data_IF_291689866450
#
_entry.id   IF_291689866450
#
_cell.length_a   1.000
_cell.length_b   1.000
_cell.length_c   1.000
_cell.angle_alpha   90.00
_cell.angle_beta   90.00
_cell.angle_gamma   90.00
#
_symmetry.space_group_name_H-M   'P 1'
#
loop_
_entity.id
_entity.type
_entity.pdbx_description
1 polymer ?
#
# COMPACT_ATOMS: atom_id res chain seq x y z
N UNK A 1 15.38 -8.98 2.19
CA UNK A 1 14.43 -8.82 2.96
C UNK A 1 13.98 -7.25 3.15
N UNK A 2 12.85 -6.73 2.22
CA UNK A 2 12.63 -5.55 2.20
C UNK A 2 11.57 -5.49 3.82
N UNK A 3 12.66 -4.59 4.37
CA UNK A 3 11.94 -4.61 5.95
C UNK A 3 11.09 -3.48 6.27
N UNK A 4 11.58 -2.11 4.92
CA UNK A 4 10.49 -0.96 4.79
C UNK A 4 9.40 -1.36 5.14
N UNK A 5 8.81 -1.98 4.11
CA UNK A 5 7.04 -2.73 3.69
C UNK A 5 6.88 -2.74 5.41
N UNK A 6 7.38 -3.61 6.01
CA UNK A 6 6.56 -4.27 7.19
C UNK A 6 6.93 -3.36 8.07
N UNK A 7 7.51 -2.65 8.23
CA UNK A 7 7.47 -1.10 9.07
C UNK A 7 6.18 -0.40 8.59
N UNK A 8 6.17 -0.02 7.17
CA UNK A 8 4.88 0.96 7.12
C UNK A 8 3.70 0.41 7.32
N UNK A 9 3.53 -0.75 7.41
CA UNK A 9 2.07 -1.19 7.24
C UNK A 9 1.96 -1.67 8.77
N UNK A 10 2.88 -1.48 9.76
CA UNK A 10 2.93 -1.68 11.19
C UNK A 10 2.61 -0.21 11.94
N UNK A 11 2.94 0.62 10.83
CA UNK A 11 2.98 2.04 11.18
C UNK A 11 1.36 2.52 11.04
N UNK A 12 0.79 2.08 10.15
CA UNK A 12 -0.91 2.36 9.90
C UNK A 12 -1.20 2.08 10.64
N UNK A 13 -1.07 0.65 10.87
CA UNK A 13 -1.99 -0.21 11.97
C UNK A 13 -1.84 0.49 13.84
N UNK A 14 -0.55 0.89 13.70
CA UNK A 14 -0.38 1.73 15.10
C UNK A 14 -1.63 3.33 15.20
N UNK A 15 -0.93 3.49 14.19
CA UNK A 15 -1.67 4.86 14.06
C UNK A 15 -2.97 4.78 13.98
N UNK A 16 -3.61 3.94 13.44
CA UNK A 16 -5.04 3.23 13.22
C UNK A 16 -5.98 3.55 15.07
N UNK A 17 -4.59 2.22 15.47
CA UNK A 17 -5.23 2.09 16.77
C UNK A 17 -5.23 3.17 18.20
N UNK A 18 -4.11 3.95 17.41
CA UNK A 18 -3.97 4.95 18.67
C UNK A 18 -4.55 6.01 18.86
N UNK A 19 -5.23 6.33 20.12
CA UNK A 19 -5.98 7.77 20.10
C UNK A 19 -5.04 9.02 19.87
N UNK A 20 -3.73 8.87 20.01
CA UNK A 20 -3.04 9.59 19.85
C UNK A 20 -2.28 10.11 18.43
N UNK A 21 -2.87 8.95 17.88
CA UNK A 21 -2.95 8.52 16.17
C UNK A 21 -1.46 8.48 15.90
N UNK A 22 -0.76 9.13 14.73
CA UNK A 22 0.55 9.26 14.22
C UNK A 22 2.13 10.22 15.14
N UNK A 23 1.29 10.54 16.60
CA UNK A 23 1.66 10.91 17.56
C UNK A 23 2.25 9.80 18.63
N UNK A 24 1.67 8.85 18.39
CA UNK A 24 1.90 7.47 19.02
C UNK A 24 3.12 7.75 19.84
N UNK A 25 3.81 6.97 20.64
CA UNK A 25 5.41 6.79 20.63
C UNK A 25 5.63 5.46 19.98
N UNK A 26 4.92 4.16 19.22
CA UNK A 26 5.37 3.82 18.36
C UNK A 26 5.15 3.95 16.61
N UNK A 27 4.45 4.86 17.09
CA UNK A 27 4.23 5.50 15.35
C UNK A 27 5.37 5.96 15.03
N UNK A 28 6.00 7.11 16.02
CA UNK A 28 7.38 8.01 15.92
C UNK A 28 8.64 7.12 15.87
N UNK A 29 8.80 6.17 16.81
CA UNK A 29 9.41 4.82 17.02
C UNK A 29 9.51 3.90 15.35
N UNK A 30 8.36 4.06 14.77
CA UNK A 30 8.59 3.30 13.24
C UNK A 30 8.65 4.00 12.01
N UNK A 31 8.45 5.18 12.49
CA UNK A 31 8.94 6.35 11.32
C UNK A 31 10.60 6.51 11.20
N UNK A 32 11.46 6.88 12.40
CA UNK A 32 12.41 6.55 12.58
C UNK A 32 12.98 5.29 12.20
N UNK A 33 12.59 4.37 12.38
CA UNK A 33 13.12 3.43 11.64
C UNK A 33 12.85 2.85 10.11
N UNK A 34 11.48 3.44 9.63
CA UNK A 34 11.44 3.93 8.39
C UNK A 34 12.50 4.41 7.49
N UNK A 35 12.77 5.54 8.00
CA UNK A 35 14.00 6.69 7.41
C UNK A 35 15.28 5.84 7.07
N UNK A 36 15.66 4.84 8.15
CA UNK A 36 16.95 4.32 8.21
C UNK A 36 16.54 3.70 7.31
N UNK A 37 15.58 2.67 6.84
CA UNK A 37 15.34 1.42 5.86
C UNK A 37 15.44 1.58 4.69
N UNK A 38 15.46 2.89 3.98
CA UNK A 38 15.38 4.02 3.04
C UNK A 38 16.52 4.37 2.47
N UNK A 39 17.74 4.28 3.48
CA UNK A 39 19.42 4.21 3.68
C UNK A 39 19.80 2.94 3.68
N UNK A 40 19.46 2.22 3.53
CA UNK A 40 19.92 0.78 3.89
C UNK A 40 20.51 0.47 2.50
N UNK A 41 20.39 1.05 1.12
CA UNK A 41 21.48 0.74 -0.09
C UNK A 41 22.06 1.51 -0.17
N UNK A 42 22.23 2.39 -0.01
CA UNK A 42 23.39 3.21 0.72
C UNK A 42 24.34 2.64 1.27
N UNK A 43 23.99 2.45 2.50
CA UNK A 43 24.59 1.99 4.02
C UNK A 43 25.10 0.47 4.26
N UNK A 44 24.21 -0.27 3.38
CA UNK A 44 24.18 -1.64 3.97
C UNK A 44 23.65 -1.97 5.38
N UNK A 45 23.61 -1.12 6.12
CA UNK A 45 22.92 -1.49 7.33
C UNK A 45 21.72 -2.16 7.74
N UNK A 46 21.64 -3.42 8.01
CA UNK A 46 20.47 -4.18 7.76
C UNK A 46 19.03 -3.23 9.38
N UNK A 47 18.02 -3.16 8.97
CA UNK A 47 16.89 -2.37 10.12
C UNK A 47 16.46 -3.53 10.10
N UNK A 48 15.93 -4.08 11.08
CA UNK A 48 15.07 -5.03 11.64
C UNK A 48 13.83 -4.70 12.10
N UNK A 49 12.49 -5.70 11.48
CA UNK A 49 11.52 -4.97 12.78
C UNK A 49 11.63 -5.61 14.00
N UNK A 50 11.03 -4.34 14.53
CA UNK A 50 10.97 -5.11 16.42
C UNK A 50 9.82 -5.88 16.78
N UNK A 51 10.50 -6.92 17.60
CA UNK A 51 9.22 -7.51 17.47
C UNK A 51 7.48 -7.37 18.30
N UNK A 52 7.65 -6.49 19.32
CA UNK A 52 6.80 -5.73 20.08
C UNK A 52 5.84 -4.69 19.25
N UNK A 53 6.44 -4.09 17.86
CA UNK A 53 5.83 -3.36 16.94
C UNK A 53 4.87 -4.35 15.83
N UNK A 54 4.94 -5.79 15.74
CA UNK A 54 4.77 -6.59 14.91
C UNK A 54 3.26 -6.29 15.17
N UNK A 55 1.78 -6.26 13.84
CA UNK A 55 0.74 -5.96 14.43
C UNK A 55 0.20 -7.59 14.31
N UNK A 56 -0.19 -8.23 15.31
CA UNK A 56 -1.48 -9.28 15.64
C UNK A 56 -2.23 -9.27 14.56
N UNK A 57 -3.22 -7.93 14.24
CA UNK A 57 -4.15 -7.92 14.00
C UNK A 57 -4.01 -6.27 12.71
N UNK A 58 -4.78 -6.37 11.82
CA UNK A 58 -4.92 -5.11 10.94
C UNK A 58 -6.26 -4.95 10.89
N UNK A 59 -6.25 -3.05 10.27
CA UNK A 59 -7.84 -2.50 9.94
C UNK A 59 -8.19 -3.16 8.59
N UNK A 60 -9.55 -3.11 8.61
CA UNK A 60 -10.72 -4.01 7.15
C UNK A 60 -10.00 -3.35 6.04
N UNK A 61 -9.79 -1.68 5.97
CA UNK A 61 -9.87 -1.01 5.15
C UNK A 61 -7.86 -1.55 4.13
N UNK A 62 -7.38 -2.87 5.25
CA UNK A 62 -6.28 -3.36 4.84
C UNK A 62 -6.58 -4.43 3.62
N UNK A 63 -7.70 -5.02 3.55
CA UNK A 63 -7.69 -6.38 2.93
C UNK A 63 -6.94 -7.51 3.55
N UNK A 64 -7.12 -8.03 4.71
CA UNK A 64 -6.76 -9.24 4.95
C UNK A 64 -8.10 -10.19 5.74
N UNK A 65 -7.46 -11.37 6.09
CA UNK A 65 -8.78 -12.13 6.44
C UNK A 65 -9.35 -12.00 7.17
N UNK A 66 -10.34 -12.42 7.77
CA UNK A 66 -11.40 -11.69 8.71
C UNK A 66 -11.08 -12.00 9.74
N UNK A 67 -10.27 -13.16 9.97
CA UNK A 67 -9.94 -13.14 11.57
C UNK A 67 -8.74 -12.92 12.11
N UNK A 68 -7.62 -11.70 10.49
CA UNK A 68 -6.29 -10.76 11.58
C UNK A 68 -7.10 -9.95 11.16
N UNK A 69 -8.52 -9.02 11.36
CA UNK A 69 -8.63 -8.32 11.11
C UNK A 69 -9.75 -7.59 11.76
N UNK A 70 -9.78 -5.76 11.96
CA UNK A 70 -10.61 -5.46 12.94
C UNK A 70 -11.11 -4.05 12.50
N UNK A 71 -12.47 -3.86 12.53
CA UNK A 71 -13.14 -2.61 12.16
C UNK A 71 -12.54 -1.33 12.60
N UNK A 72 -12.13 -0.69 11.79
CA UNK A 72 -11.32 0.56 12.18
C UNK A 72 -12.76 2.10 12.35
N UNK A 73 -12.26 2.18 13.55
CA UNK A 73 -13.49 3.55 13.77
C UNK A 73 -13.12 5.15 12.88
N UNK A 74 -11.93 4.91 12.96
CA UNK A 74 -11.53 5.91 11.37
C UNK A 74 -11.69 6.28 10.36
N UNK A 75 -11.54 7.89 10.13
CA UNK A 75 -12.26 8.26 8.82
C UNK A 75 -11.58 7.05 7.79
N UNK A 76 -10.69 6.60 7.46
CA UNK A 76 -9.92 5.57 6.47
C UNK A 76 -11.10 4.38 6.39
N UNK A 77 -11.32 3.64 7.90
CA UNK A 77 -12.01 3.15 7.73
C UNK A 77 -13.47 2.78 7.36
N UNK A 78 -14.00 4.17 7.50
CA UNK A 78 -15.54 4.75 7.26
C UNK A 78 -15.69 4.72 5.96
N UNK A 79 -14.38 5.47 5.60
CA UNK A 79 -14.48 5.41 3.80
C UNK A 79 -14.82 4.08 2.99
N UNK A 80 -13.87 3.49 3.58
CA UNK A 80 -13.55 1.87 2.94
C UNK A 80 -14.87 1.22 2.85
N UNK A 81 -15.37 1.30 3.94
CA UNK A 81 -16.79 0.87 3.85
C UNK A 81 -18.02 0.98 2.93
N UNK A 82 -17.96 2.91 3.01
CA UNK A 82 -19.11 3.33 1.92
C UNK A 82 -18.33 3.09 0.61
N UNK A 83 -17.51 2.89 0.24
CA UNK A 83 -16.56 2.62 -0.85
C UNK A 83 -16.97 1.46 -1.29
N UNK A 84 -16.58 0.74 -0.53
CA UNK A 84 -17.11 -1.01 -0.74
C UNK A 84 -18.70 -1.65 -0.84
N UNK A 85 -19.49 -0.60 0.11
CA UNK A 85 -20.79 -0.78 0.23
C UNK A 85 -21.51 -0.65 -1.58
N UNK A 86 -21.15 0.07 -1.91
CA UNK A 86 -21.56 0.86 -3.10
C UNK A 86 -20.89 -0.04 -4.73
N UNK A 87 -19.62 -0.17 -4.40
CA UNK A 87 -19.14 -1.47 -6.00
C UNK A 87 -19.73 -2.85 -5.71
N UNK A 88 -20.07 -2.98 -4.22
CA UNK A 88 -21.04 -4.43 -4.06
C UNK A 88 -22.39 -4.32 -4.52
N UNK A 89 -22.88 -2.45 -4.46
CA UNK A 89 -24.40 -2.56 -5.29
C UNK A 89 -24.21 -1.98 -7.08
N UNK A 90 -23.25 -2.05 -7.38
CA UNK A 90 -22.43 -1.69 -8.63
C UNK A 90 -22.66 -2.73 -9.42
N UNK A 91 -22.18 -4.04 -9.09
CA UNK A 91 -21.84 -5.13 -9.61
C UNK A 91 -23.26 -6.54 -9.67
N UNK A 92 -23.89 -5.88 -9.06
CA UNK A 92 -25.40 -6.25 -8.93
C UNK A 92 -26.45 -5.55 -9.51
N UNK A 93 -25.82 -4.08 -9.75
CA UNK A 93 -26.88 -3.52 -11.12
C UNK A 93 -26.31 -4.10 -12.25
N UNK A 94 -26.74 -4.79 -13.31
CA UNK A 94 -26.80 -5.05 -14.59
C UNK A 94 -26.73 -4.05 -15.24
N UNK A 95 -25.82 -3.43 -15.85
CA UNK A 95 -25.17 -2.42 -16.84
C UNK A 95 -24.17 -3.08 -17.61
N UNK A 96 -23.93 -2.40 -19.27
CA UNK A 96 -24.16 -3.32 -20.04
C UNK A 96 -22.15 -3.84 -20.17
N UNK A 97 -22.37 -4.88 -20.43
CA UNK A 97 -20.52 -5.48 -20.88
C UNK A 97 -20.20 -4.31 -21.71
N UNK A 98 -18.87 -3.74 -21.74
CA UNK A 98 -18.07 -2.87 -23.05
C UNK A 98 -17.67 -4.19 -23.29
N UNK A 99 -18.09 -5.24 -24.57
CA UNK A 99 -17.29 -6.24 -25.15
C UNK A 99 -15.66 -5.38 -25.60
N UNK A 100 -14.64 -6.18 -25.22
CA UNK A 100 -13.04 -5.39 -25.41
C UNK A 100 -13.12 -5.16 -27.20
N UNK A 101 -13.90 -5.93 -27.67
CA UNK A 101 -13.67 -5.53 -29.48
C UNK A 101 -14.42 -4.03 -29.65
N UNK A 102 -15.21 -3.46 -28.97
CA UNK A 102 -15.63 -2.54 -29.62
C UNK A 102 -15.06 -0.85 -28.36
N UNK A 103 -13.71 -1.30 -28.21
CA UNK A 103 -12.82 -0.08 -27.42
C UNK A 103 -12.11 0.19 -29.13
N UNK A 104 -12.13 1.46 -29.40
CA UNK A 104 -11.39 1.69 -30.41
C UNK A 104 -9.80 1.68 -30.46
N UNK A 105 -8.99 1.29 -30.56
CA UNK A 105 -7.32 1.86 -30.57
C UNK A 105 -6.95 2.62 -30.88
N UNK A 106 -6.73 4.06 -29.50
CA UNK A 106 -6.26 4.87 -29.75
C UNK A 106 -4.55 5.05 -30.26
N UNK A 107 -4.79 5.28 -31.48
CA UNK A 107 -3.18 5.09 -32.18
C UNK A 107 -2.27 6.82 -31.78
N UNK A 108 -3.12 7.88 -31.66
CA UNK A 108 -2.65 9.04 -31.05
C UNK A 108 -1.43 8.82 -29.75
N UNK A 109 -1.67 7.50 -29.06
CA UNK A 109 -0.70 7.01 -28.30
C UNK A 109 0.60 6.38 -28.60
N UNK A 110 0.75 6.38 -29.71
CA UNK A 110 2.06 5.65 -30.60
C UNK A 110 3.10 7.04 -30.11
N UNK A 111 3.68 6.90 -29.04
CA UNK A 111 4.94 6.86 -28.61
C UNK A 111 6.30 6.81 -29.53
N UNK A 112 6.66 7.20 -31.25
CA UNK A 112 7.81 6.77 -31.26
C UNK A 112 8.87 6.83 -30.75
N UNK A 113 9.14 5.30 -30.94
CA UNK A 113 10.35 4.78 -30.15
C UNK A 113 11.81 5.87 -29.91
N UNK A 114 11.81 6.02 -28.53
CA UNK A 114 13.42 6.97 -28.49
C UNK A 114 14.23 5.80 -28.47
N UNK A 115 15.13 5.80 -29.24
CA UNK A 115 16.07 5.20 -29.62
C UNK A 115 17.48 5.30 -28.46
N UNK A 116 17.00 4.50 -27.62
CA UNK A 116 18.12 4.18 -25.96
C UNK A 116 18.99 3.23 -26.60
N UNK A 117 20.05 3.80 -27.14
CA UNK A 117 21.40 3.96 -27.43
C UNK A 117 22.42 2.95 -26.33
N UNK A 118 22.04 1.58 -25.81
CA UNK A 118 23.09 1.16 -24.97
C UNK A 118 24.27 0.83 -25.42
N UNK A 119 25.34 1.80 -24.79
CA UNK A 119 26.29 1.24 -25.39
C UNK A 119 26.87 0.81 -23.90
N UNK A 120 26.68 -0.76 -24.42
CA UNK A 120 27.84 -1.50 -23.86
C UNK A 120 29.24 -1.40 -23.74
N UNK A 121 29.58 -1.42 -22.60
CA UNK A 121 30.73 -1.11 -21.90
C UNK A 121 31.53 -2.77 -21.54
N UNK A 122 32.45 -2.98 -22.24
CA UNK A 122 33.05 -4.28 -22.29
C UNK A 122 33.71 -4.67 -20.90
N UNK A 123 34.69 -5.92 -20.88
CA UNK A 123 36.17 -5.69 -20.72
C UNK A 123 36.20 -6.57 -22.34
#
# INVERSE_FOLDING_TARGET
MRTWGQICNAYVVHADRSEHGALDEKCILLAELAAAAVDVPKTGKIVPMPDHLKPKQYPDFMGKEEYQTYKSNKILGRLYRQIKDAYDVDLNSSEPSCDPKDIPYDTILEVGCCRFHFQSVGP
#
